data_IF_706557623865
#
_entry.id   IF_706557623865
#
_cell.length_a   1.000
_cell.length_b   1.000
_cell.length_c   1.000
_cell.angle_alpha   90.00
_cell.angle_beta   90.00
_cell.angle_gamma   90.00
#
_symmetry.space_group_name_H-M   'P 1'
#
loop_
_entity.id
_entity.type
_entity.pdbx_description
1 polymer ?
#
# COMPACT_ATOMS: atom_id res chain seq x y z
N UNK A 1 7.49 19.03 12.32
CA UNK A 1 7.09 18.06 12.84
C UNK A 1 6.87 18.11 14.30
N UNK A 2 5.62 17.83 14.72
CA UNK A 2 6.07 17.88 16.67
C UNK A 2 6.32 16.55 16.70
N UNK A 3 7.23 15.97 18.31
CA UNK A 3 7.53 14.69 18.57
C UNK A 3 6.08 13.73 18.32
N UNK A 4 4.95 14.02 18.60
CA UNK A 4 4.03 12.97 18.63
C UNK A 4 3.67 12.54 17.43
N UNK A 5 3.42 13.65 16.55
CA UNK A 5 3.15 13.21 15.04
C UNK A 5 4.35 12.05 14.38
N UNK A 6 5.47 12.45 14.90
CA UNK A 6 6.81 11.49 14.59
C UNK A 6 6.88 10.33 14.90
N UNK A 7 6.35 10.08 16.81
CA UNK A 7 5.97 8.94 17.00
C UNK A 7 5.14 7.95 16.81
N UNK A 8 3.65 8.78 16.44
CA UNK A 8 2.78 7.83 15.23
C UNK A 8 2.66 7.40 14.22
N UNK A 9 4.40 8.46 13.53
CA UNK A 9 4.13 7.50 11.94
C UNK A 9 5.42 6.08 12.10
N UNK A 10 5.51 5.94 13.25
CA UNK A 10 7.01 4.97 13.36
C UNK A 10 6.52 3.34 12.83
N UNK A 11 5.55 3.40 13.39
CA UNK A 11 4.80 1.51 12.54
C UNK A 11 4.57 1.35 11.07
N UNK A 12 4.47 2.96 10.68
CA UNK A 12 4.31 3.39 9.41
C UNK A 12 5.76 3.05 8.52
N UNK A 13 6.50 3.53 9.25
CA UNK A 13 8.16 4.10 8.70
C UNK A 13 8.60 2.35 8.34
N UNK A 14 8.37 1.73 9.56
CA UNK A 14 8.84 0.71 10.24
C UNK A 14 7.88 -0.60 8.86
N UNK A 15 6.98 -0.17 8.89
CA UNK A 15 6.39 -1.52 7.58
C UNK A 15 6.81 -0.97 6.51
N UNK A 16 6.91 0.21 5.81
CA UNK A 16 7.60 0.44 4.55
C UNK A 16 9.22 -0.11 4.83
N UNK A 17 9.86 -0.38 6.01
CA UNK A 17 11.19 -0.77 6.21
C UNK A 17 11.34 -2.00 5.52
N UNK A 18 10.18 -2.65 6.20
CA UNK A 18 10.04 -3.80 6.13
C UNK A 18 9.62 -4.63 4.65
N UNK A 19 8.60 -4.44 4.12
CA UNK A 19 8.63 -4.16 2.53
C UNK A 19 9.23 -4.15 1.58
N UNK A 20 10.32 -3.09 2.32
CA UNK A 20 11.36 -3.01 1.32
C UNK A 20 12.76 -4.40 1.18
N UNK A 21 12.76 -4.86 2.57
CA UNK A 21 13.48 -5.95 2.68
C UNK A 21 12.87 -7.02 2.18
N UNK A 22 11.56 -7.57 1.66
CA UNK A 22 11.07 -8.45 1.34
C UNK A 22 10.32 -8.80 2.47
N UNK A 23 10.27 -8.66 3.70
CA UNK A 23 9.54 -9.03 4.91
C UNK A 23 7.98 -8.47 5.02
N UNK A 24 7.27 -9.11 4.14
CA UNK A 24 5.84 -8.81 3.71
C UNK A 24 4.89 -8.73 4.80
N UNK A 25 4.94 -9.85 5.49
CA UNK A 25 3.98 -9.89 6.57
C UNK A 25 4.32 -9.11 7.98
N UNK A 26 5.01 -8.91 8.51
CA UNK A 26 6.14 -8.15 9.13
C UNK A 26 5.44 -7.20 8.95
N UNK A 27 5.87 -6.34 7.85
CA UNK A 27 5.63 -5.03 7.20
C UNK A 27 3.63 -4.96 6.93
N UNK A 28 2.69 -5.61 7.08
CA UNK A 28 1.61 -5.61 6.99
C UNK A 28 1.00 -5.85 8.56
N UNK A 29 1.46 -6.45 9.45
CA UNK A 29 1.04 -6.30 10.62
C UNK A 29 1.71 -4.96 11.29
N UNK A 30 2.79 -4.52 10.85
CA UNK A 30 3.27 -3.49 11.75
C UNK A 30 2.16 -2.08 11.25
N UNK A 31 2.00 -2.00 9.50
CA UNK A 31 1.24 -1.02 9.03
C UNK A 31 -0.35 -1.31 9.20
N UNK A 32 -0.65 -1.92 9.72
CA UNK A 32 -2.32 -2.35 10.10
C UNK A 32 -3.44 -1.76 10.83
N UNK A 33 -2.90 -1.35 12.21
CA UNK A 33 -4.00 -0.41 13.13
C UNK A 33 -3.67 1.34 12.43
N UNK A 34 -2.77 1.35 11.45
CA UNK A 34 -2.74 3.25 11.17
C UNK A 34 -3.22 3.05 9.76
N UNK A 35 -3.33 1.47 8.58
CA UNK A 35 -4.06 1.74 8.02
C UNK A 35 -5.80 1.86 8.04
N UNK A 36 -6.22 1.29 9.29
CA UNK A 36 -7.59 1.19 9.32
C UNK A 36 -7.94 2.79 9.72
N UNK A 37 -7.60 3.73 10.12
CA UNK A 37 -7.09 4.69 11.08
C UNK A 37 -7.28 5.95 9.58
N UNK A 38 -6.38 5.66 8.97
CA UNK A 38 -6.50 6.69 7.42
C UNK A 38 -7.84 6.33 6.62
N UNK A 39 -7.93 5.18 6.99
CA UNK A 39 -8.98 4.47 5.94
C UNK A 39 -10.70 5.83 6.73
N UNK A 40 -11.09 5.47 7.66
CA UNK A 40 -12.03 6.16 8.50
C UNK A 40 -11.74 8.18 7.93
N UNK A 41 -10.33 7.90 8.29
CA UNK A 41 -10.16 9.86 7.72
C UNK A 41 -10.60 10.07 6.74
N UNK A 42 -10.69 9.35 6.17
CA UNK A 42 -10.70 9.69 4.34
C UNK A 42 -9.29 10.43 3.40
N UNK A 43 -8.38 9.81 4.57
CA UNK A 43 -6.73 10.40 3.96
C UNK A 43 -6.14 9.23 3.83
N UNK A 44 -5.52 8.88 2.17
CA UNK A 44 -4.93 7.99 2.00
C UNK A 44 -3.79 8.18 0.83
N UNK A 45 -2.56 8.69 1.46
CA UNK A 45 -1.29 8.76 1.37
C UNK A 45 -1.09 7.46 0.24
N UNK A 46 -0.92 8.26 -1.01
CA UNK A 46 -0.65 6.97 -2.06
C UNK A 46 1.15 6.22 -1.44
N UNK A 47 2.04 7.02 -1.35
CA UNK A 47 2.86 6.12 -1.22
C UNK A 47 2.72 5.14 0.03
N UNK A 48 1.63 5.09 1.11
CA UNK A 48 2.02 4.27 2.15
C UNK A 48 0.93 3.10 1.72
N UNK A 49 -0.11 3.52 0.90
CA UNK A 49 -0.94 2.51 0.49
C UNK A 49 -0.48 1.67 -0.29
N UNK A 50 0.46 2.86 -1.38
CA UNK A 50 1.08 2.12 -2.40
C UNK A 50 1.98 0.11 -1.59
N UNK A 51 2.79 0.59 -0.17
CA UNK A 51 3.53 -0.63 -0.02
C UNK A 51 2.87 -1.49 0.52
N UNK A 52 1.78 -0.92 1.50
CA UNK A 52 1.01 -1.76 1.93
C UNK A 52 0.06 -2.74 0.85
N UNK A 53 -0.30 -2.23 -0.45
CA UNK A 53 -0.73 -3.03 -1.64
C UNK A 53 0.24 -3.95 -1.95
N UNK A 54 1.38 -3.92 -2.18
CA UNK A 54 2.33 -4.50 -2.33
C UNK A 54 2.74 -5.57 -1.41
N UNK A 55 2.83 -5.37 -0.37
CA UNK A 55 2.79 -6.20 0.11
C UNK A 55 1.43 -7.53 0.64
N UNK A 56 0.37 -6.84 0.35
CA UNK A 56 -0.75 -7.67 -0.18
C UNK A 56 -0.85 -8.49 -1.24
N UNK A 57 -0.39 -7.97 -2.39
CA UNK A 57 -0.17 -8.95 -3.56
C UNK A 57 1.23 -9.99 -3.20
N UNK A 58 2.02 -9.81 -2.71
CA UNK A 58 3.36 -10.66 -2.51
C UNK A 58 2.99 -11.16 -1.10
N UNK A 59 1.95 -11.33 -0.62
CA UNK A 59 1.46 -12.77 0.41
C UNK A 59 0.25 -13.17 -0.39
N UNK A 60 -0.39 -12.87 -1.64
CA UNK A 60 -1.56 -14.01 -1.76
C UNK A 60 -2.75 -13.13 -1.44
N UNK A 61 -2.54 -11.94 -0.62
CA UNK A 61 -4.28 -11.36 0.03
C UNK A 61 -4.57 -10.28 -1.29
N UNK A 62 -5.26 -11.45 -2.27
CA UNK A 62 -5.87 -10.61 -3.74
C UNK A 62 -6.99 -9.96 -3.46
N UNK A 63 -7.88 -10.50 -2.63
CA UNK A 63 -9.08 -8.96 -2.53
C UNK A 63 -8.57 -7.70 -1.64
N UNK A 64 -7.63 -8.32 -0.72
CA UNK A 64 -7.32 -6.90 0.02
C UNK A 64 -5.98 -5.74 -0.73
N UNK A 65 -5.90 -6.78 -1.85
CA UNK A 65 -4.44 -5.69 -2.45
C UNK A 65 -5.59 -5.01 -3.85
N UNK A 66 -6.89 -5.77 -4.30
CA UNK A 66 -7.75 -5.21 -5.35
C UNK A 66 -8.43 -3.65 -4.91
N UNK A 67 -8.48 -4.09 -3.55
CA UNK A 67 -9.35 -3.01 -2.78
C UNK A 67 -8.37 -1.87 -2.69
N UNK A 68 -7.38 -1.59 -1.85
CA UNK A 68 -6.37 -0.97 -2.09
C UNK A 68 -5.76 -0.58 -3.50
N UNK A 69 -5.56 -1.08 -4.57
CA UNK A 69 -5.44 -0.59 -5.92
C UNK A 69 -6.72 0.49 -6.37
N UNK A 70 -7.72 -0.28 -6.16
CA UNK A 70 -9.04 0.74 -6.03
C UNK A 70 -8.73 2.17 -5.73
N UNK A 71 -8.73 1.87 -4.11
CA UNK A 71 -8.33 3.28 -3.78
C UNK A 71 -7.51 4.36 -4.07
N UNK A 72 -6.09 3.75 -4.10
CA UNK A 72 -5.13 4.45 -4.85
C UNK A 72 -5.35 5.44 -6.27
N UNK A 73 -6.38 4.23 -7.06
CA UNK A 73 -6.19 4.22 -8.55
C UNK A 73 -7.41 6.01 -8.66
N UNK A 74 -8.27 5.79 -7.54
CA UNK A 74 -9.02 7.38 -7.81
C UNK A 74 -8.49 8.59 -7.06
N UNK A 75 -7.37 8.37 -6.45
CA UNK A 75 -6.13 9.34 -6.10
C UNK A 75 -5.64 9.69 -6.53
N UNK A 76 -5.98 11.91 -6.85
CA UNK A 76 -4.35 12.74 -7.78
C UNK A 76 -3.48 12.39 -7.23
N UNK A 77 -2.83 12.33 -7.66
CA UNK A 77 -0.92 12.23 -7.21
C UNK A 77 -0.62 13.56 -7.43
N UNK A 78 0.22 13.92 -6.41
CA UNK A 78 0.65 14.72 -5.81
C UNK A 78 2.11 15.28 -6.78
N UNK A 79 2.57 13.97 -7.59
CA UNK A 79 3.98 14.05 -8.10
C UNK A 79 4.25 12.98 -9.03
N UNK A 80 5.31 13.14 -9.29
CA UNK A 80 5.76 12.29 -10.50
C UNK A 80 5.98 10.70 -9.92
N UNK A 81 6.68 10.93 -8.45
CA UNK A 81 6.72 9.36 -8.10
C UNK A 81 5.40 8.79 -7.35
N UNK A 82 4.56 9.58 -7.00
CA UNK A 82 3.11 9.19 -6.47
C UNK A 82 2.41 8.55 -8.14
N UNK A 83 2.80 9.25 -9.48
CA UNK A 83 2.42 8.60 -11.03
C UNK A 83 2.27 7.27 -10.89
N UNK A 84 3.89 7.38 -10.48
CA UNK A 84 4.86 6.22 -11.03
C UNK A 84 4.74 5.06 -10.28
N UNK A 85 4.29 5.16 -9.00
CA UNK A 85 3.46 4.48 -7.85
C UNK A 85 2.20 3.45 -8.62
N UNK A 86 1.45 4.38 -9.06
CA UNK A 86 0.17 4.33 -9.25
C UNK A 86 0.11 3.30 -11.02
N UNK A 87 1.07 3.84 -11.78
CA UNK A 87 1.53 2.93 -12.82
C UNK A 87 1.74 1.45 -12.06
N UNK A 88 2.67 1.23 -11.75
CA UNK A 88 3.20 -0.03 -11.18
C UNK A 88 2.37 -0.70 -10.32
N UNK A 89 0.95 -0.42 -10.11
CA UNK A 89 0.05 -1.12 -9.30
C UNK A 89 -0.88 -1.36 -10.48
N UNK A 90 -1.56 -0.63 -11.59
CA UNK A 90 -1.68 -1.05 -13.04
C UNK A 90 -1.17 -2.22 -13.19
N UNK A 91 0.28 -2.43 -13.84
CA UNK A 91 1.01 -3.32 -14.49
C UNK A 91 0.90 -4.64 -13.16
N UNK A 92 0.63 -4.83 -12.01
CA UNK A 92 0.23 -5.74 -11.27
C UNK A 92 -1.01 -6.41 -11.07
N UNK A 93 -1.92 -5.40 -11.41
CA UNK A 93 -2.96 -5.82 -10.98
C UNK A 93 -3.78 -6.19 -12.94
N UNK A 94 -2.51 -6.07 -14.01
CA UNK A 94 -2.95 -6.33 -15.15
C UNK A 94 -2.58 -7.83 -15.20
N UNK A 95 -1.07 -8.00 -14.24
CA UNK A 95 -0.68 -9.62 -14.02
C UNK A 95 -1.61 -10.32 -13.35
N UNK A 96 -2.01 -9.71 -12.21
CA UNK A 96 -3.09 -10.85 -11.69
C UNK A 96 -4.66 -11.06 -12.57
N UNK A 97 -4.65 -10.11 -13.32
CA UNK A 97 -6.06 -10.95 -14.31
C UNK A 97 -5.13 -11.74 -15.59
N UNK A 98 -4.31 -11.57 -15.68
CA UNK A 98 -3.54 -11.90 -16.97
C UNK A 98 -4.04 -14.08 -16.18
N UNK A 99 -2.65 -13.96 -15.02
CA UNK A 99 -2.75 -14.97 -14.35
C UNK A 99 -4.41 -16.17 -14.53
N UNK A 100 -5.41 -15.14 -13.74
CA UNK A 100 -6.67 -15.86 -13.03
C UNK A 100 -6.96 -16.12 -14.75
N UNK A 101 -7.31 -15.39 -16.05
CA UNK A 101 -7.73 -15.92 -17.69
C UNK A 101 -6.68 -17.04 -18.37
N UNK A 102 -5.13 -17.73 -17.35
CA UNK A 102 -5.02 -18.56 -18.06
C UNK A 102 -5.19 -20.13 -16.77
N UNK A 103 -6.40 -19.86 -16.64
CA UNK A 103 -7.02 -21.12 -15.94
C UNK A 103 -8.07 -21.34 -16.55
#
# INVERSE_FOLDING_TARGET
MTQPLQRFMQPVQEGISLIKKGEYEKGLEAMAPFIGMMEQANHLPIQIFYYYAVAQFKTGQIEPFMSSYEKIKQQTAANEAEEKMKTDLDKWFEALLQGLNDV
#
